data_IF_745299186632
#
_entry.id   IF_745299186632
#
_cell.length_a   1.000
_cell.length_b   1.000
_cell.length_c   1.000
_cell.angle_alpha   90.00
_cell.angle_beta   90.00
_cell.angle_gamma   90.00
#
_symmetry.space_group_name_H-M   'P 1'
#
loop_
_entity.id
_entity.type
_entity.pdbx_description
1 polymer ?
#
# COMPACT_ATOMS: atom_id res chain seq x y z
N UNK A 1 2.16 24.18 -8.32
CA UNK A 1 1.38 22.58 -7.38
C UNK A 1 0.64 23.38 -5.92
N UNK A 2 0.08 23.55 -5.75
CA UNK A 2 -0.75 23.36 -4.11
C UNK A 2 -0.24 22.55 -3.52
N UNK A 3 -0.07 22.84 -2.23
CA UNK A 3 0.41 21.96 -0.76
C UNK A 3 -1.06 21.00 -1.04
N UNK A 4 -2.16 21.36 -1.01
CA UNK A 4 -3.40 20.01 -0.57
C UNK A 4 -3.18 19.31 -2.06
N UNK A 5 -3.28 19.75 -2.86
CA UNK A 5 -3.27 18.79 -4.21
C UNK A 5 -2.73 18.03 -4.10
N UNK A 6 -0.95 18.29 -3.56
CA UNK A 6 0.16 17.00 -3.16
C UNK A 6 -0.36 16.07 -2.52
N UNK A 7 -1.18 16.31 -1.09
CA UNK A 7 -1.34 15.82 -0.14
C UNK A 7 -2.48 14.48 -0.59
N UNK A 8 -3.30 15.14 -1.63
CA UNK A 8 -4.79 14.54 -2.43
C UNK A 8 -4.35 13.32 -3.15
N UNK A 9 -2.48 13.38 -4.59
CA UNK A 9 -2.43 12.74 -4.80
C UNK A 9 -1.51 11.88 -4.43
N UNK A 10 -0.71 12.15 -3.03
CA UNK A 10 -0.07 11.46 -1.63
C UNK A 10 -1.53 10.08 -1.07
N UNK A 11 -2.70 10.29 -1.09
CA UNK A 11 -3.31 9.46 -0.66
C UNK A 11 -4.04 8.46 -1.68
N UNK A 12 -4.13 8.87 -3.00
CA UNK A 12 -4.26 8.25 -3.79
C UNK A 12 -3.22 7.28 -4.20
N UNK A 13 -2.15 7.71 -4.56
CA UNK A 13 -0.59 6.89 -4.84
C UNK A 13 -0.83 5.63 -3.52
N UNK A 14 -1.01 5.96 -2.59
CA UNK A 14 -1.23 4.87 -1.02
C UNK A 14 -2.16 4.20 -1.47
N UNK A 15 -3.00 4.54 -1.74
CA UNK A 15 -4.06 3.36 -2.09
C UNK A 15 -3.96 2.57 -2.94
N UNK A 16 -3.03 3.07 -4.18
CA UNK A 16 -3.02 2.21 -5.26
C UNK A 16 -2.04 1.49 -5.03
N UNK A 17 -0.93 1.64 -4.02
CA UNK A 17 0.50 0.88 -3.62
C UNK A 17 -0.28 -0.77 -3.10
N UNK A 18 -1.43 -0.50 -2.45
CA UNK A 18 -1.79 -1.47 -1.59
C UNK A 18 -2.84 -2.06 -2.60
N UNK A 19 -3.53 -1.63 -3.83
CA UNK A 19 -3.93 -2.55 -4.26
C UNK A 19 -3.27 -3.35 -5.22
N UNK A 20 -2.26 -2.72 -6.17
CA UNK A 20 -1.56 -3.11 -6.70
C UNK A 20 -0.26 -4.60 -5.59
N UNK A 21 -0.10 -4.29 -4.70
CA UNK A 21 0.57 -5.69 -3.93
C UNK A 21 -0.68 -6.52 -3.71
N UNK A 22 -2.20 -6.38 -3.62
CA UNK A 22 -2.97 -7.28 -3.42
C UNK A 22 -3.24 -8.19 -4.21
N UNK A 23 -3.07 -7.62 -6.01
CA UNK A 23 -3.37 -7.60 -7.47
C UNK A 23 -1.97 -8.58 -7.10
N UNK A 24 -1.38 -8.31 -6.94
CA UNK A 24 0.86 -9.14 -7.21
C UNK A 24 0.28 -10.40 -6.46
N UNK A 25 0.12 -10.07 -5.10
CA UNK A 25 -0.39 -11.60 -4.09
C UNK A 25 -0.91 -12.58 -4.94
N UNK A 26 -2.80 -11.92 -5.14
CA UNK A 26 -3.39 -12.69 -6.16
C UNK A 26 -2.61 -13.77 -7.02
N UNK A 27 -1.89 -12.90 -8.10
CA UNK A 27 -1.11 -13.52 -8.62
C UNK A 27 0.07 -14.42 -8.25
N UNK A 28 0.49 -14.26 -7.43
CA UNK A 28 1.38 -15.30 -6.83
C UNK A 28 0.64 -16.40 -6.19
N UNK A 29 -0.68 -16.46 -5.52
CA UNK A 29 -0.99 -17.53 -5.49
C UNK A 29 -1.48 -17.90 -6.62
N UNK A 30 -1.40 -17.81 -7.78
CA UNK A 30 -2.24 -18.47 -9.09
C UNK A 30 -0.51 -19.09 -9.46
N UNK A 31 0.20 -18.35 -9.96
CA UNK A 31 1.44 -19.39 -9.86
C UNK A 31 1.69 -20.45 -8.93
N UNK A 32 1.55 -20.25 -7.60
CA UNK A 32 2.12 -21.52 -7.03
C UNK A 32 0.90 -22.71 -7.59
N UNK A 33 -0.15 -22.57 -7.45
CA UNK A 33 -0.86 -23.42 -7.95
C UNK A 33 -1.02 -24.34 -8.81
N UNK A 34 -0.02 -23.17 -10.38
CA UNK A 34 0.38 -23.95 -11.35
C UNK A 34 2.07 -24.22 -11.61
N UNK A 35 2.34 -25.25 -10.18
CA UNK A 35 3.24 -25.08 -9.87
C UNK A 35 4.82 -24.81 -9.80
N UNK A 36 4.31 -23.12 -10.29
CA UNK A 36 5.84 -22.25 -10.23
C UNK A 36 5.72 -21.54 -8.57
N UNK A 37 6.73 -22.39 -7.75
CA UNK A 37 6.94 -22.56 -6.45
C UNK A 37 7.66 -20.89 -6.17
N UNK A 38 8.41 -20.56 -7.21
CA UNK A 38 9.56 -19.63 -6.78
C UNK A 38 9.17 -18.76 -7.48
N UNK A 39 8.29 -18.19 -8.75
CA UNK A 39 7.34 -17.11 -9.12
C UNK A 39 6.41 -17.12 -8.10
N UNK A 40 5.90 -17.50 -7.62
CA UNK A 40 4.97 -17.58 -6.59
C UNK A 40 5.00 -17.06 -5.61
N UNK A 41 6.34 -17.49 -4.34
CA UNK A 41 6.81 -16.85 -3.80
C UNK A 41 7.20 -15.07 -3.97
N UNK A 42 7.96 -15.16 -4.86
CA UNK A 42 8.14 -13.97 -4.98
C UNK A 42 7.17 -13.06 -5.34
N UNK A 43 5.82 -12.99 -5.92
CA UNK A 43 4.84 -11.88 -5.82
C UNK A 43 4.32 -12.04 -4.83
N UNK A 44 4.24 -13.07 -4.05
CA UNK A 44 3.79 -12.98 -2.42
C UNK A 44 4.77 -12.10 -1.52
N UNK A 45 6.00 -12.07 -1.58
CA UNK A 45 6.79 -11.45 -0.78
C UNK A 45 6.89 -9.87 -1.37
N UNK A 46 6.73 -9.83 -2.81
CA UNK A 46 6.77 -8.59 -3.56
C UNK A 46 5.04 -7.40 -3.06
N UNK A 47 4.00 -8.38 -3.42
CA UNK A 47 3.05 -8.19 -3.16
C UNK A 47 2.49 -7.74 -1.25
N UNK A 48 2.89 -8.26 -0.78
CA UNK A 48 3.21 -7.69 0.79
C UNK A 48 4.03 -6.60 0.94
N UNK A 49 4.75 -6.49 0.59
CA UNK A 49 5.46 -5.87 0.70
C UNK A 49 4.95 -4.40 -0.19
N UNK A 50 4.60 -4.25 -1.04
CA UNK A 50 3.65 -3.32 -1.22
C UNK A 50 2.32 -2.49 -0.58
N UNK A 51 1.42 -4.02 0.03
CA UNK A 51 0.21 -3.79 0.87
C UNK A 51 1.18 -3.08 1.86
N UNK A 52 2.11 -3.32 2.90
CA UNK A 52 2.96 -2.59 3.83
C UNK A 52 3.54 -0.89 3.42
N UNK A 53 4.15 -0.95 2.44
CA UNK A 53 4.15 0.26 2.25
C UNK A 53 3.21 1.23 1.90
N UNK A 54 2.26 0.81 1.37
CA UNK A 54 0.92 1.85 0.97
C UNK A 54 0.01 1.92 2.20
N UNK A 55 0.28 0.80 3.13
CA UNK A 55 -0.28 1.22 4.43
C UNK A 55 0.41 2.25 5.36
N UNK A 56 1.54 2.38 5.15
CA UNK A 56 2.49 3.14 5.74
C UNK A 56 2.15 5.04 5.08
N UNK A 57 2.51 4.83 4.03
CA UNK A 57 1.89 6.09 3.48
C UNK A 57 0.53 6.46 3.83
N UNK A 58 -0.59 5.42 3.78
CA UNK A 58 -1.64 6.04 4.35
C UNK A 58 -1.70 6.70 5.81
N UNK A 59 -0.72 6.03 6.12
CA UNK A 59 -1.01 6.59 7.75
C UNK A 59 0.03 7.94 7.96
N UNK A 60 1.36 7.83 7.17
CA UNK A 60 1.58 9.63 7.10
C UNK A 60 0.53 10.54 6.12
N UNK A 61 -0.01 10.08 5.39
CA UNK A 61 -0.75 11.17 4.77
C UNK A 61 -2.23 11.55 5.77
N UNK A 62 -2.90 10.55 6.39
CA UNK A 62 -3.59 10.76 7.37
C UNK A 62 -3.15 11.78 8.71
N UNK A 63 -1.46 11.63 9.15
CA UNK A 63 -0.45 12.42 9.84
C UNK A 63 -0.68 13.83 9.32
N UNK A 64 -0.12 13.93 8.24
CA UNK A 64 0.22 15.29 7.18
C UNK A 64 -1.52 15.92 7.21
N UNK A 65 -2.72 15.44 6.96
CA UNK A 65 -3.60 15.77 6.87
C UNK A 65 -4.35 16.17 8.10
N UNK A 66 -3.85 15.99 9.35
CA UNK A 66 -4.44 16.54 10.59
C UNK A 66 -5.29 15.82 11.05
N UNK A 67 -5.89 14.45 10.04
CA UNK A 67 -6.79 13.46 10.34
C UNK A 67 -6.87 12.23 11.54
N UNK A 68 -5.19 12.51 11.86
CA UNK A 68 -4.88 11.35 13.02
C UNK A 68 -4.85 12.75 14.11
N UNK A 69 -6.11 13.17 14.97
CA UNK A 69 -5.41 13.83 16.17
C UNK A 69 -5.16 12.99 17.04
N UNK A 70 -4.19 12.96 17.95
CA UNK A 70 -3.68 12.33 19.07
C UNK A 70 -4.28 12.60 20.52
N UNK A 71 -4.52 11.37 21.08
CA UNK A 71 -5.68 11.54 22.40
C UNK A 71 -4.62 12.46 23.25
N UNK A 72 -4.42 13.39 23.20
CA UNK A 72 -3.52 14.60 23.80
C UNK A 72 -3.49 16.22 23.19
N UNK A 73 -4.39 16.37 21.71
CA UNK A 73 -3.76 17.03 21.42
C UNK A 73 -4.85 18.40 21.98
N UNK A 74 -5.73 18.57 23.13
CA UNK A 74 -6.71 19.41 23.81
C UNK A 74 -6.06 20.01 24.87
#
# INVERSE_FOLDING_TARGET
>A
MNEGNKLYFYGIKAQIEVILGVVTMAIGIFALAESSMVLGAIFLVVGFILILKGKADRFDFKLKSGTIIHKGDW
#
